data_IF_628380937644
#
_entry.id   IF_628380937644
#
_cell.length_a   1.000
_cell.length_b   1.000
_cell.length_c   1.000
_cell.angle_alpha   90.00
_cell.angle_beta   90.00
_cell.angle_gamma   90.00
#
_symmetry.space_group_name_H-M   'P 1'
#
loop_
_entity.id
_entity.type
_entity.pdbx_description
1 polymer ?
#
# COMPACT_ATOMS: atom_id res chain seq x y z
N UNK A 1 -3.53 34.30 18.86
CA UNK A 1 -3.61 32.59 19.12
C UNK A 1 -2.58 32.17 17.34
N UNK A 2 -1.58 31.44 17.53
CA UNK A 2 -1.09 31.07 16.60
C UNK A 2 -1.52 30.11 16.22
N UNK A 3 -2.81 29.62 14.92
CA UNK A 3 -3.50 28.45 14.57
C UNK A 3 -2.21 27.68 14.35
N UNK A 4 -1.26 27.14 14.73
CA UNK A 4 -0.69 26.46 13.84
C UNK A 4 -0.83 25.09 13.41
N UNK A 5 -1.23 25.41 12.41
CA UNK A 5 -1.97 24.29 11.24
C UNK A 5 -0.46 23.11 11.24
N UNK A 6 -1.39 22.12 11.95
CA UNK A 6 -0.27 20.96 11.86
C UNK A 6 -0.11 20.57 10.77
N UNK A 7 0.97 19.98 9.94
CA UNK A 7 2.21 19.71 8.99
C UNK A 7 1.56 18.40 8.46
N UNK A 8 0.32 18.30 7.64
CA UNK A 8 0.02 16.91 7.26
C UNK A 8 0.86 16.88 5.95
N UNK A 9 1.68 15.53 6.20
CA UNK A 9 2.73 14.68 5.10
C UNK A 9 2.32 13.21 5.23
N UNK A 10 2.31 12.82 3.98
CA UNK A 10 1.94 11.28 3.27
C UNK A 10 3.31 10.93 2.73
N UNK A 11 3.37 9.33 3.21
CA UNK A 11 4.47 8.61 2.40
C UNK A 11 3.31 7.54 2.65
N UNK A 12 3.51 6.82 0.32
CA UNK A 12 3.59 5.83 -0.06
C UNK A 12 4.38 4.86 0.72
N UNK A 13 4.32 3.07 0.65
CA UNK A 13 4.58 2.26 1.22
C UNK A 13 5.49 1.54 0.30
N UNK A 14 5.03 0.95 -0.85
CA UNK A 14 6.04 0.16 -1.62
C UNK A 14 6.44 1.09 -3.41
N UNK A 15 7.73 0.87 -3.03
CA UNK A 15 9.03 1.65 -3.89
C UNK A 15 8.80 2.84 -3.58
N UNK A 16 8.73 3.08 -2.26
CA UNK A 16 8.90 4.59 -1.76
C UNK A 16 9.39 4.36 -0.31
N UNK A 17 9.10 3.67 0.53
CA UNK A 17 9.69 3.75 1.76
C UNK A 17 10.95 2.12 1.63
N UNK A 18 10.52 1.23 0.93
CA UNK A 18 10.97 0.18 0.00
C UNK A 18 10.58 -0.11 -1.40
N UNK A 19 12.09 -0.82 -1.35
CA UNK A 19 11.73 -1.25 -3.14
C UNK A 19 11.12 -2.01 -3.58
N UNK A 20 10.42 -2.99 -3.12
CA UNK A 20 9.80 -4.17 -3.62
C UNK A 20 7.92 -3.50 -3.11
N UNK A 21 7.37 -4.53 -4.35
CA UNK A 21 6.03 -4.25 -4.02
C UNK A 21 5.31 -5.62 -3.16
N UNK A 22 4.97 -5.17 -2.46
CA UNK A 22 4.74 -6.18 -1.30
C UNK A 22 3.26 -6.84 -1.60
N UNK A 23 2.23 -6.39 -1.81
CA UNK A 23 1.10 -7.19 -2.52
C UNK A 23 1.55 -7.93 -4.17
N UNK A 24 2.30 -7.89 -4.69
CA UNK A 24 2.59 -8.28 -6.00
C UNK A 24 2.97 -9.29 -5.39
N UNK A 25 4.09 -9.49 -4.94
CA UNK A 25 5.14 -10.62 -3.93
C UNK A 25 4.33 -11.50 -3.62
N UNK A 26 3.64 -10.95 -2.48
CA UNK A 26 2.62 -12.19 -1.49
C UNK A 26 1.30 -12.55 -2.56
N UNK A 27 0.96 -12.33 -3.74
CA UNK A 27 0.41 -12.95 -4.54
C UNK A 27 0.89 -14.27 -4.81
N UNK A 28 1.89 -14.17 -5.82
CA UNK A 28 3.01 -14.67 -6.57
C UNK A 28 3.86 -15.73 -5.43
N UNK A 29 4.21 -15.22 -4.10
CA UNK A 29 4.20 -16.54 -3.17
C UNK A 29 2.97 -17.71 -2.90
N UNK A 30 1.68 -16.54 -2.80
CA UNK A 30 0.88 -17.75 -2.58
C UNK A 30 0.64 -18.79 -3.39
N UNK A 31 0.60 -18.31 -5.08
CA UNK A 31 0.74 -19.49 -5.92
C UNK A 31 2.10 -19.91 -6.20
N UNK A 32 2.97 -20.24 -5.37
CA UNK A 32 4.41 -20.54 -5.27
C UNK A 32 3.92 -21.92 -4.33
N UNK A 33 3.13 -21.99 -3.23
CA UNK A 33 2.95 -22.68 -2.24
C UNK A 33 1.55 -23.27 -2.68
N UNK A 34 0.50 -22.64 -3.70
CA UNK A 34 -0.43 -23.45 -3.67
C UNK A 34 -0.74 -23.75 -5.35
N UNK A 35 0.17 -24.30 -5.95
CA UNK A 35 0.13 -24.38 -7.31
C UNK A 35 -1.19 -24.83 -8.12
N UNK A 36 -1.68 -25.43 -7.28
CA UNK A 36 -3.04 -25.91 -7.90
C UNK A 36 -3.89 -24.86 -8.34
N UNK A 37 -4.29 -23.53 -7.69
CA UNK A 37 -4.72 -22.59 -7.66
C UNK A 37 -4.24 -21.50 -8.91
N UNK A 38 -3.10 -22.04 -9.56
CA UNK A 38 -2.81 -21.98 -11.17
C UNK A 38 -3.78 -22.08 -12.08
N UNK A 39 -4.52 -23.45 -11.71
CA UNK A 39 -5.41 -23.55 -13.01
C UNK A 39 -7.07 -23.28 -12.79
N UNK A 40 -7.01 -22.59 -11.63
CA UNK A 40 -7.78 -21.37 -11.50
C UNK A 40 -7.55 -19.97 -12.06
N UNK A 41 -6.26 -19.49 -11.71
CA UNK A 41 -5.55 -18.05 -11.99
C UNK A 41 -5.38 -17.51 -13.55
N UNK A 42 -4.82 -18.98 -14.17
CA UNK A 42 -4.17 -18.84 -15.53
C UNK A 42 -5.48 -18.29 -16.37
N UNK A 43 -7.07 -19.30 -16.73
CA UNK A 43 -8.09 -18.39 -17.12
C UNK A 43 -8.67 -17.38 -16.73
N UNK A 44 -8.77 -17.30 -15.44
CA UNK A 44 -9.20 -15.97 -14.56
C UNK A 44 -8.06 -14.76 -15.22
N UNK A 45 -6.89 -14.72 -15.56
CA UNK A 45 -6.25 -13.46 -15.75
C UNK A 45 -6.62 -12.71 -17.06
N UNK A 46 -7.08 -13.75 -18.04
CA UNK A 46 -7.79 -13.03 -19.58
C UNK A 46 -8.94 -11.93 -18.52
N UNK A 47 -9.56 -12.47 -17.87
CA UNK A 47 -11.21 -11.56 -17.37
C UNK A 47 -10.14 -10.13 -16.37
N UNK A 48 -9.10 -10.56 -15.58
CA UNK A 48 -8.75 -9.82 -15.21
C UNK A 48 -8.29 -8.52 -15.37
N UNK A 49 -6.89 -9.00 -17.13
CA UNK A 49 -6.56 -8.29 -18.11
C UNK A 49 -7.00 -7.59 -18.92
N UNK A 50 -8.21 -8.05 -18.86
CA UNK A 50 -9.41 -7.50 -20.24
C UNK A 50 -10.28 -5.86 -18.70
N UNK A 51 -10.62 -6.02 -17.46
CA UNK A 51 -11.02 -5.69 -16.17
C UNK A 51 -10.06 -4.43 -16.34
N UNK A 52 -9.06 -4.74 -15.85
CA UNK A 52 -7.91 -3.76 -15.91
C UNK A 52 -7.22 -2.90 -17.03
N UNK A 53 -7.77 -3.23 -18.53
CA UNK A 53 -7.57 -2.83 -19.45
C UNK A 53 -8.80 -1.56 -19.84
N UNK A 54 -10.15 -2.08 -19.32
CA UNK A 54 -11.44 -1.50 -19.33
C UNK A 54 -11.22 -0.56 -18.09
N UNK A 55 -11.24 -0.98 -17.24
CA UNK A 55 -11.50 -0.13 -15.70
C UNK A 55 -10.17 0.96 -15.24
N UNK A 56 -9.06 0.37 -16.11
CA UNK A 56 -7.77 0.88 -15.18
C UNK A 56 -6.87 0.12 -14.25
N UNK A 57 -5.75 0.56 -14.15
CA UNK A 57 -4.68 -0.59 -13.09
C UNK A 57 -5.61 -0.47 -11.78
N UNK A 58 -6.02 1.29 -11.21
CA UNK A 58 -6.85 1.06 -9.86
C UNK A 58 -7.68 0.13 -9.63
N UNK A 59 -8.26 -0.17 -10.35
CA UNK A 59 -9.82 -1.45 -10.63
C UNK A 59 -9.81 -2.53 -9.45
N UNK A 60 -10.70 -2.11 -8.43
CA UNK A 60 -10.71 -3.20 -7.04
C UNK A 60 -10.97 -4.20 -7.50
N UNK A 61 -11.90 -4.78 -8.56
CA UNK A 61 -12.71 -6.02 -8.44
C UNK A 61 -11.76 -6.79 -9.79
N UNK A 62 -10.94 -6.38 -10.62
CA UNK A 62 -10.00 -7.55 -10.86
C UNK A 62 -8.68 -8.30 -9.92
N UNK A 63 -8.53 -6.91 -9.22
CA UNK A 63 -7.06 -7.41 -8.16
C UNK A 63 -7.79 -8.50 -7.31
N UNK A 64 -9.44 -7.81 -6.87
CA UNK A 64 -10.34 -9.06 -5.90
C UNK A 64 -9.83 -10.28 -6.78
N UNK A 65 -10.52 -10.39 -7.87
CA UNK A 65 -11.11 -11.55 -8.30
C UNK A 65 -9.38 -12.27 -8.33
N UNK A 66 -8.29 -11.65 -8.61
CA UNK A 66 -6.88 -12.06 -8.94
C UNK A 66 -6.54 -12.80 -7.38
N UNK A 67 -6.77 -12.33 -6.60
CA UNK A 67 -6.26 -12.60 -4.77
C UNK A 67 -7.15 -13.79 -4.98
N UNK A 68 -8.61 -13.86 -5.15
CA UNK A 68 -9.39 -14.99 -4.21
C UNK A 68 -9.42 -16.17 -5.58
N UNK A 69 -8.67 -16.02 -6.17
CA UNK A 69 -7.87 -17.19 -7.37
C UNK A 69 -6.75 -17.58 -6.69
N UNK A 70 -5.98 -16.75 -6.19
CA UNK A 70 -5.14 -16.90 -5.40
C UNK A 70 -5.35 -17.81 -4.27
N UNK A 71 -6.14 -17.81 -3.41
CA UNK A 71 -6.44 -18.28 -2.15
C UNK A 71 -7.89 -19.19 -2.07
N UNK A 72 -8.15 -19.30 -3.18
CA UNK A 72 -9.57 -20.21 -3.17
C UNK A 72 -9.37 -21.57 -2.72
N UNK A 73 -10.71 -22.17 -2.40
CA UNK A 73 -10.51 -23.23 -1.70
C UNK A 73 -9.46 -23.85 -0.36
N UNK A 74 -8.90 -22.64 0.21
CA UNK A 74 -8.16 -23.00 1.54
C UNK A 74 -8.81 -22.40 2.94
N UNK A 75 -8.47 -23.01 3.98
CA UNK A 75 -9.32 -23.08 4.99
C UNK A 75 -8.26 -21.54 5.35
N UNK A 76 -9.21 -20.38 6.50
CA UNK A 76 -8.69 -19.69 6.74
C UNK A 76 -7.25 -19.62 7.41
N UNK A 77 -7.20 -20.39 8.54
CA UNK A 77 -6.03 -20.60 9.24
C UNK A 77 -4.78 -20.96 8.44
N UNK A 78 -5.15 -21.86 7.42
CA UNK A 78 -3.89 -21.92 6.38
C UNK A 78 -3.15 -20.51 5.46
N UNK A 79 -3.96 -19.79 5.23
CA UNK A 79 -4.09 -19.32 4.54
C UNK A 79 -3.19 -17.70 5.37
N UNK A 80 -4.15 -17.49 6.81
CA UNK A 80 -3.07 -16.78 8.18
C UNK A 80 -2.08 -16.92 8.46
N UNK A 81 -1.86 -18.88 8.34
CA UNK A 81 -0.20 -19.21 8.24
C UNK A 81 0.65 -18.52 7.20
N UNK A 82 0.07 -18.74 5.84
CA UNK A 82 0.67 -18.45 4.25
C UNK A 82 1.39 -16.83 4.74
N UNK A 83 0.36 -15.96 4.77
CA UNK A 83 0.64 -14.46 5.06
C UNK A 83 1.60 -14.41 6.18
N UNK A 84 1.22 -15.21 7.53
CA UNK A 84 2.78 -15.19 8.02
C UNK A 84 3.82 -15.18 7.82
N UNK A 85 4.18 -16.25 7.12
CA UNK A 85 5.37 -16.83 6.56
C UNK A 85 6.17 -16.29 5.67
N UNK A 86 4.97 -15.48 4.99
CA UNK A 86 5.38 -14.32 4.21
C UNK A 86 6.25 -12.73 4.73
N UNK A 87 5.21 -12.62 5.56
CA UNK A 87 5.77 -11.53 6.18
C UNK A 87 6.76 -11.40 6.48
N UNK A 88 6.99 -12.59 7.53
CA UNK A 88 8.88 -13.28 8.37
C UNK A 88 9.68 -13.35 6.85
N UNK A 89 9.53 -13.69 5.61
CA UNK A 89 10.19 -13.78 4.94
C UNK A 89 10.29 -12.45 3.78
N UNK A 90 9.59 -11.53 3.56
CA UNK A 90 9.53 -10.60 2.75
C UNK A 90 10.60 -9.63 3.91
N UNK A 91 9.93 -9.47 5.08
CA UNK A 91 11.29 -8.92 5.87
C UNK A 91 12.56 -9.07 5.58
N UNK A 92 12.70 -9.98 5.98
CA UNK A 92 14.36 -10.39 5.07
C UNK A 92 14.92 -10.03 4.39
N UNK A 93 13.73 -9.64 2.99
CA UNK A 93 14.20 -9.58 1.69
C UNK A 93 13.95 -8.06 1.63
N UNK A 94 13.44 -7.27 2.19
CA UNK A 94 13.08 -5.84 2.22
C UNK A 94 14.13 -4.69 1.87
N UNK A 95 14.01 -4.29 1.27
CA UNK A 95 15.55 -3.22 1.18
C UNK A 95 14.91 -1.48 1.14
N UNK A 96 14.93 -1.24 2.36
CA UNK A 96 14.63 0.27 2.56
C UNK A 96 15.37 1.23 1.94
N UNK A 97 14.52 2.20 1.89
CA UNK A 97 15.29 3.43 1.22
C UNK A 97 15.96 4.30 2.31
N UNK A 98 17.14 4.56 2.35
CA UNK A 98 17.59 5.39 3.70
C UNK A 98 16.80 6.85 3.98
N UNK A 99 17.42 7.24 2.59
CA UNK A 99 16.97 8.97 2.43
C UNK A 99 15.33 9.17 3.11
N UNK A 100 14.67 8.11 2.32
CA UNK A 100 13.06 8.90 2.45
C UNK A 100 12.63 7.86 4.46
N UNK A 101 13.37 7.37 4.99
CA UNK A 101 13.14 6.95 6.36
C UNK A 101 14.11 7.52 7.18
N UNK A 102 14.85 8.95 6.39
CA UNK A 102 15.72 10.00 7.23
C UNK A 102 14.59 11.23 7.26
N UNK A 103 13.88 11.04 6.00
CA UNK A 103 12.93 11.78 6.44
C UNK A 103 11.47 12.07 6.96
N UNK A 104 11.19 10.53 6.51
CA UNK A 104 10.04 9.82 7.77
C UNK A 104 10.46 10.49 9.16
N UNK A 105 11.72 10.04 9.96
CA UNK A 105 11.94 9.89 10.90
C UNK A 105 12.01 11.62 11.01
N UNK A 106 12.42 12.52 10.54
CA UNK A 106 12.57 13.98 10.75
C UNK A 106 11.19 14.13 11.12
N UNK A 107 10.55 13.70 10.20
CA UNK A 107 8.86 14.44 10.81
C UNK A 107 8.13 13.95 11.77
N UNK A 108 8.44 12.55 12.22
CA UNK A 108 8.12 11.76 13.63
C UNK A 108 8.79 12.69 14.68
N UNK A 109 10.29 13.52 14.45
CA UNK A 109 10.66 13.71 15.62
C UNK A 109 10.12 15.72 15.75
N UNK A 110 9.37 16.02 14.81
CA UNK A 110 8.87 17.09 14.72
C UNK A 110 7.38 17.06 15.54
N UNK A 111 6.97 18.05 16.21
CA UNK A 111 5.80 18.27 17.10
C UNK A 111 4.89 18.87 16.14
N UNK A 112 5.03 19.03 15.38
CA UNK A 112 3.92 19.98 14.19
C UNK A 112 3.55 19.15 13.20
N UNK A 113 3.85 17.61 12.68
CA UNK A 113 3.75 16.67 12.01
C UNK A 113 2.94 15.85 11.70
N UNK A 114 1.35 15.71 11.39
CA UNK A 114 0.88 14.37 10.92
C UNK A 114 1.16 14.02 10.45
N UNK A 115 1.76 12.32 10.46
CA UNK A 115 2.32 11.83 9.43
C UNK A 115 1.30 10.84 9.23
N UNK A 116 1.03 10.56 7.47
CA UNK A 116 -0.04 9.61 7.06
C UNK A 116 0.75 8.35 6.47
N UNK A 117 0.90 6.91 6.49
CA UNK A 117 1.33 5.56 5.63
C UNK A 117 0.00 5.63 4.61
N UNK A 118 -0.26 5.99 3.53
CA UNK A 118 -1.00 5.36 2.70
C UNK A 118 -0.51 4.62 1.41
N UNK A 119 -1.15 3.34 1.28
CA UNK A 119 -0.45 2.26 0.66
C UNK A 119 -1.63 1.61 0.33
N UNK A 120 -0.97 0.84 -1.08
CA UNK A 120 -2.27 0.32 -1.83
C UNK A 120 -2.00 -1.43 -1.37
N UNK A 121 -0.83 -2.03 -0.42
CA UNK A 121 -0.99 -2.81 -0.33
C UNK A 121 -2.11 -3.34 1.24
N UNK A 122 -2.23 -4.44 0.98
CA UNK A 122 -3.05 -5.14 2.49
C UNK A 122 -2.54 -4.93 3.84
N UNK A 123 -3.54 -3.54 4.62
CA UNK A 123 -3.12 -3.42 6.23
C UNK A 123 -2.39 -4.70 6.85
N UNK A 124 -3.04 -5.85 7.14
CA UNK A 124 -2.26 -7.20 7.48
C UNK A 124 -1.13 -7.69 7.20
N UNK A 125 -0.89 -7.38 5.90
CA UNK A 125 0.77 -7.41 5.74
C UNK A 125 1.55 -6.37 6.11
N UNK A 126 1.21 -5.18 5.72
CA UNK A 126 1.80 -4.00 6.42
C UNK A 126 2.13 -3.97 7.98
N UNK A 127 1.03 -4.33 9.08
CA UNK A 127 1.60 -4.36 9.92
C UNK A 127 2.29 -5.57 10.66
N UNK A 128 2.04 -6.91 9.84
CA UNK A 128 2.91 -7.89 10.34
C UNK A 128 4.22 -7.81 9.77
N UNK A 129 4.66 -7.06 8.51
CA UNK A 129 5.98 -7.17 7.81
C UNK A 129 6.87 -5.73 8.73
N UNK A 130 6.09 -5.30 9.61
CA UNK A 130 6.47 -3.58 10.40
C UNK A 130 6.33 -3.46 11.40
N UNK A 131 5.54 -4.62 12.38
CA UNK A 131 5.49 -4.61 13.62
C UNK A 131 6.50 -4.24 14.89
N UNK A 132 7.55 -3.95 14.10
CA UNK A 132 8.74 -4.50 15.03
C UNK A 132 9.52 -2.80 14.92
N UNK A 133 9.32 -1.76 14.20
CA UNK A 133 9.59 -0.80 13.42
C UNK A 133 9.03 0.53 14.43
N UNK A 134 9.90 1.44 15.03
CA UNK A 134 9.75 2.56 15.77
C UNK A 134 9.02 3.32 15.17
N UNK A 135 8.61 3.70 14.13
CA UNK A 135 7.94 4.38 12.89
C UNK A 135 6.63 4.17 13.17
N UNK A 136 5.92 2.60 12.56
CA UNK A 136 4.52 2.70 11.95
C UNK A 136 3.86 3.12 13.48
N UNK A 137 4.00 2.71 14.82
CA UNK A 137 2.94 2.58 15.88
C UNK A 137 2.46 4.71 15.75
N UNK A 138 3.54 5.39 15.03
CA UNK A 138 3.64 7.25 15.22
C UNK A 138 2.72 7.54 13.69
N UNK A 139 2.43 6.88 13.17
CA UNK A 139 2.07 6.94 12.00
C UNK A 139 1.03 6.78 11.85
N UNK A 140 -0.19 7.30 11.22
CA UNK A 140 -1.98 7.05 11.16
C UNK A 140 -1.46 5.93 9.16
N UNK A 141 -1.90 5.47 9.73
CA UNK A 141 -2.06 4.00 8.13
C UNK A 141 -3.67 4.17 7.53
N UNK A 142 -3.64 4.05 6.36
CA UNK A 142 -4.33 3.65 5.44
C UNK A 142 -3.96 2.93 4.83
N UNK A 143 -5.09 1.78 4.22
CA UNK A 143 -4.09 0.78 3.95
C UNK A 143 -5.34 0.19 3.02
N UNK A 144 -5.32 -0.92 1.76
CA UNK A 144 -6.10 -1.76 1.39
C UNK A 144 -6.48 -2.75 2.52
N UNK A 145 -7.76 -3.29 2.45
CA UNK A 145 -8.48 -4.79 3.21
C UNK A 145 -8.61 -5.52 2.68
N UNK A 146 -8.57 -6.68 3.13
CA UNK A 146 -8.78 -8.20 3.09
C UNK A 146 -9.87 -8.81 3.82
N UNK A 147 -10.79 -9.19 3.17
CA UNK A 147 -11.76 -10.19 3.98
C UNK A 147 -12.00 -12.07 3.11
N UNK A 148 -12.15 -12.87 3.74
CA UNK A 148 -12.67 -13.66 3.57
C UNK A 148 -13.98 -13.61 3.13
N UNK A 149 -14.30 -14.03 1.40
CA UNK A 149 -15.21 -14.15 1.08
C UNK A 149 -15.68 -15.14 -0.12
N UNK A 150 -16.82 -15.92 -0.14
CA UNK A 150 -16.85 -17.41 -0.80
C UNK A 150 -15.33 -17.96 -1.36
N UNK A 151 -14.98 -18.76 -0.16
CA UNK A 151 -14.16 -19.32 -0.35
C UNK A 151 -12.72 -19.02 -0.25
N UNK A 152 -12.20 -17.82 -0.78
CA UNK A 152 -11.24 -17.37 -0.91
C UNK A 152 -10.79 -16.20 0.21
N UNK A 153 -9.80 -15.05 -0.04
CA UNK A 153 -9.51 -13.76 0.15
C UNK A 153 -10.08 -12.44 -1.17
N UNK A 154 -10.50 -11.63 -0.50
CA UNK A 154 -10.96 -10.66 -1.72
C UNK A 154 -10.78 -8.98 -1.28
N UNK A 155 -10.91 -7.89 -1.97
CA UNK A 155 -10.27 -6.57 -1.43
C UNK A 155 -12.03 -5.93 -0.85
N UNK A 156 -11.93 -5.42 0.07
CA UNK A 156 -12.80 -5.11 -0.05
C UNK A 156 -12.61 -3.59 0.17
N UNK A 157 -11.30 -2.96 0.64
CA UNK A 157 -11.34 -1.47 0.64
C UNK A 157 -9.96 -2.04 -1.08
N UNK A 158 -9.91 -0.78 -1.48
CA UNK A 158 -8.12 -0.94 -2.49
C UNK A 158 -7.52 0.26 -2.48
N UNK A 159 -6.82 0.72 -1.89
CA UNK A 159 -6.26 2.47 -1.13
C UNK A 159 -5.12 2.27 -2.53
N UNK A 160 -5.97 2.99 -3.72
CA UNK A 160 -5.13 2.94 -4.64
C UNK A 160 -5.75 4.67 -5.49
N UNK A 161 -4.64 5.49 -6.13
CA UNK A 161 -4.78 6.19 -6.84
C UNK A 161 -5.88 7.27 -6.06
N UNK A 162 -7.38 7.76 -6.79
CA UNK A 162 -7.96 8.35 -6.09
C UNK A 162 -9.37 7.76 -4.98
N UNK A 163 -8.99 6.84 -4.72
CA UNK A 163 -9.60 5.85 -3.46
C UNK A 163 -8.29 6.30 -2.52
N UNK A 164 -7.03 6.83 -2.41
CA UNK A 164 -6.32 7.12 -1.39
C UNK A 164 -6.68 8.64 -0.44
N UNK A 165 -7.45 9.13 -2.14
CA UNK A 165 -7.30 10.75 -1.97
C UNK A 165 -9.11 10.52 -0.69
N UNK A 166 -9.92 9.82 -1.28
CA UNK A 166 -11.00 9.92 -0.78
C UNK A 166 -10.99 9.01 0.87
N UNK A 167 -9.87 8.13 0.64
CA UNK A 167 -10.13 7.48 2.06
C UNK A 167 -8.84 9.00 3.23
N UNK A 168 -8.42 9.66 2.77
CA UNK A 168 -7.34 10.51 3.39
C UNK A 168 -8.46 11.93 3.95
N UNK A 169 -9.37 12.16 2.79
CA UNK A 169 -10.16 13.10 3.05
C UNK A 169 -11.28 13.02 4.13
N UNK A 170 -11.39 11.32 4.69
CA UNK A 170 -12.68 11.14 5.32
C UNK A 170 -12.07 11.06 6.58
N UNK A 171 -10.74 11.00 6.81
CA UNK A 171 -9.50 11.60 8.04
C UNK A 171 -9.46 12.54 8.41
N UNK A 172 -9.37 13.41 7.41
CA UNK A 172 -8.21 14.61 7.90
C UNK A 172 -9.65 16.21 7.52
N UNK A 173 -10.73 15.45 7.06
CA UNK A 173 -12.04 16.79 6.55
C UNK A 173 -11.61 17.17 5.05
N UNK A 174 -11.80 18.24 4.37
CA UNK A 174 -12.43 18.99 3.26
C UNK A 174 -12.17 20.06 3.57
N UNK A 175 -11.37 21.33 3.01
CA UNK A 175 -10.38 21.02 1.72
C UNK A 175 -9.11 20.14 2.28
N UNK A 176 -8.69 19.47 1.57
CA UNK A 176 -7.48 18.80 1.28
C UNK A 176 -6.12 19.69 1.28
N UNK A 177 -5.27 19.92 2.19
CA UNK A 177 -4.14 20.52 2.60
C UNK A 177 -2.96 19.81 2.80
N UNK A 178 -2.20 19.18 2.28
CA UNK A 178 -1.17 18.16 2.77
C UNK A 178 0.30 19.19 2.05
N UNK A 179 1.12 19.24 3.06
CA UNK A 179 2.03 20.10 3.34
C UNK A 179 3.39 18.84 2.75
N UNK A 180 3.40 18.09 2.48
CA UNK A 180 4.97 17.36 1.69
C UNK A 180 4.13 15.43 1.15
N UNK A 181 3.77 15.35 0.11
CA UNK A 181 3.92 13.99 0.05
C UNK A 181 5.11 13.40 -0.92
N UNK A 182 4.95 11.93 -0.49
CA UNK A 182 6.36 10.86 -1.37
C UNK A 182 5.42 9.60 -1.82
N UNK A 183 5.45 9.76 -2.90
CA UNK A 183 5.16 8.33 -3.68
C UNK A 183 6.38 8.32 -5.35
N UNK A 184 6.43 6.28 -5.23
CA UNK A 184 7.16 6.73 -6.96
C UNK A 184 6.25 6.34 -7.82
N UNK A 185 4.69 6.43 -7.34
CA UNK A 185 3.49 5.96 -8.62
C UNK A 185 2.87 7.20 -9.35
N UNK A 186 2.68 7.14 -10.47
CA UNK A 186 1.66 7.90 -11.33
C UNK A 186 0.50 8.19 -10.39
N UNK A 187 0.25 6.76 -10.34
CA UNK A 187 -1.59 6.48 -9.82
C UNK A 187 -1.54 7.25 -8.39
N UNK A 188 -0.73 8.19 -7.86
CA UNK A 188 -0.82 8.78 -6.52
C UNK A 188 -0.83 10.64 -7.09
N UNK A 189 -0.59 10.62 -8.20
CA UNK A 189 -0.72 12.13 -8.64
C UNK A 189 -2.20 13.10 -8.20
N UNK A 190 -3.07 12.10 -8.28
CA UNK A 190 -3.86 12.99 -7.68
C UNK A 190 -4.18 13.39 -6.21
N UNK A 191 -3.59 12.63 -5.41
CA UNK A 191 -3.10 13.03 -3.99
C UNK A 191 -1.88 13.89 -3.97
N UNK A 192 -0.60 13.93 -4.73
CA UNK A 192 0.59 14.34 -5.09
C UNK A 192 -0.18 16.53 -5.66
N UNK A 193 -1.34 16.31 -6.36
CA UNK A 193 -1.88 17.17 -6.27
C UNK A 193 -2.12 18.43 -5.11
N UNK A 194 -2.78 17.89 -3.93
CA UNK A 194 -3.32 18.59 -2.82
C UNK A 194 -1.68 19.12 -1.99
N UNK A 195 -0.70 18.68 -2.19
CA UNK A 195 0.41 18.87 -1.50
C UNK A 195 1.43 20.48 -1.88
N UNK A 196 1.90 20.86 -0.98
CA UNK A 196 2.60 22.12 -0.84
C UNK A 196 4.12 21.27 -1.88
N UNK A 197 4.60 20.68 -1.00
CA UNK A 197 6.09 20.10 -1.23
C UNK A 197 5.28 18.63 -2.17
N UNK A 198 5.74 18.04 -3.26
CA UNK A 198 5.70 16.77 -3.84
C UNK A 198 6.93 16.47 -4.19
N UNK A 199 7.33 14.80 -4.02
CA UNK A 199 8.09 13.93 -4.38
C UNK A 199 8.03 13.11 -4.93
N UNK A 200 8.80 12.77 -5.44
CA UNK A 200 8.95 11.45 -6.71
C UNK A 200 10.37 10.47 -5.98
N UNK A 201 10.14 9.21 -5.38
CA UNK A 201 10.66 8.87 -5.04
C UNK A 201 11.30 7.54 -6.34
N UNK A 202 12.42 7.77 -6.89
CA UNK A 202 13.14 6.63 -8.24
C UNK A 202 13.54 5.54 -7.13
N UNK A 203 13.71 4.65 -8.24
CA UNK A 203 13.99 3.07 -8.04
C UNK A 203 15.57 3.07 -6.91
N UNK A 204 15.97 3.81 -6.91
CA UNK A 204 17.39 4.08 -6.56
C UNK A 204 17.16 4.63 -4.80
N UNK A 205 15.64 5.27 -4.53
CA UNK A 205 15.59 5.69 -3.42
C UNK A 205 15.90 7.32 -3.06
N UNK A 206 16.17 7.43 -4.44
CA UNK A 206 16.79 9.18 -4.03
C UNK A 206 15.28 9.98 -4.36
N UNK A 207 15.02 11.24 -3.83
CA UNK A 207 13.62 11.77 -3.92
C UNK A 207 14.16 13.82 -5.12
N UNK A 208 13.06 13.33 -5.47
CA UNK A 208 13.65 14.58 -7.06
C UNK A 208 11.82 15.42 -6.42
N UNK A 209 12.02 16.48 -6.43
CA UNK A 209 10.99 17.50 -6.13
C UNK A 209 9.92 17.62 -7.68
N UNK A 210 8.90 17.44 -7.40
CA UNK A 210 7.74 17.96 -8.50
C UNK A 210 7.57 19.32 -8.48
N UNK A 211 7.72 19.98 -9.93
CA UNK A 211 6.99 21.23 -10.04
C UNK A 211 5.82 21.63 -9.56
#
# INVERSE_FOLDING_TARGET
>A
MANNERRVVFFDLDGTLHQQDMFGTFMRYLLRRQPLNLLLVIPLLLVVGAGLLIKGRAARWPMSLLLWGCTFGHSEARLKALEKDFSAWFRQHVTAFPVVHERLTGYLTSTDADVWLITGSPQSLVEQVYYDTPWLPRVNVIASQMERRFGGWVLTLRCLGHEKVAQLERQIGTPLRLYSGYSDSKQDNPLLYFCQHRWRVTPQGQLQQLE
#
